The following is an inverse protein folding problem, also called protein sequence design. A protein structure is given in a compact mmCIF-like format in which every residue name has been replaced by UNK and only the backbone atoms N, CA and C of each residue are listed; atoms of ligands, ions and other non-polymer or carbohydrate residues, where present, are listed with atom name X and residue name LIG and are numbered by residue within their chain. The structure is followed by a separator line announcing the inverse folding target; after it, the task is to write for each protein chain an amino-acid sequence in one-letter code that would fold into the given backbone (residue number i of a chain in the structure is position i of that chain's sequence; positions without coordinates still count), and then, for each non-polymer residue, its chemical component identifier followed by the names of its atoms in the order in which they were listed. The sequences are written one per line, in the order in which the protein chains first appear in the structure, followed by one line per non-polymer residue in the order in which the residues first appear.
data_IF_897610749439
#
_entry.id   IF_897610749439
#
_cell.length_a   1.000
_cell.length_b   1.000
_cell.length_c   1.000
_cell.angle_alpha   90.00
_cell.angle_beta   90.00
_cell.angle_gamma   90.00
#
_symmetry.space_group_name_H-M   'P 1'
#
loop_
_entity.id
_entity.type
_entity.pdbx_description
1 polymer ?
#
# COMPACT_ATOMS: atom_id res chain seq x y z
N UNK A 1 1.29 22.52 25.32
CA UNK A 1 1.91 22.22 24.14
C UNK A 1 1.74 21.13 23.61
N UNK A 2 0.76 20.64 22.46
CA UNK A 2 0.49 19.65 21.83
C UNK A 2 1.88 19.15 21.47
N UNK A 3 1.62 17.96 22.10
CA UNK A 3 2.49 16.35 21.75
C UNK A 3 2.92 16.21 19.99
N UNK A 4 3.90 16.92 19.67
CA UNK A 4 3.96 16.37 18.06
C UNK A 4 4.08 15.01 17.98
N UNK A 5 3.10 14.84 16.77
CA UNK A 5 3.31 12.75 16.41
C UNK A 5 4.32 12.71 16.40
N UNK A 6 5.00 11.31 17.09
CA UNK A 6 6.34 10.78 17.08
C UNK A 6 6.12 9.83 16.06
N UNK A 7 5.09 9.56 15.01
CA UNK A 7 5.60 9.11 13.40
C UNK A 7 5.34 9.85 12.70
N UNK A 8 6.44 9.55 11.82
CA UNK A 8 6.43 9.90 10.34
C UNK A 8 6.14 9.39 9.78
N UNK A 9 5.27 9.56 8.28
CA UNK A 9 4.97 9.02 7.37
C UNK A 9 6.05 9.19 6.33
N UNK A 10 6.59 8.11 5.94
CA UNK A 10 7.57 8.01 4.82
C UNK A 10 6.92 8.18 3.37
N UNK A 11 7.66 8.98 2.50
CA UNK A 11 6.91 9.29 1.20
C UNK A 11 6.68 8.67 0.04
N UNK A 12 7.75 7.18 0.21
CA UNK A 12 7.14 6.40 -0.88
C UNK A 12 7.11 4.89 0.08
N UNK A 13 5.24 4.80 -0.54
CA UNK A 13 4.55 3.29 -0.32
C UNK A 13 5.98 1.96 -0.64
N UNK A 14 5.44 0.93 -0.37
CA UNK A 14 5.99 -0.23 -1.00
C UNK A 14 4.99 -1.19 -1.32
N UNK A 15 5.55 -1.68 -2.99
CA UNK A 15 4.09 -2.90 -2.64
C UNK A 15 4.89 -4.57 -2.36
N UNK A 16 3.65 -5.21 -2.02
CA UNK A 16 3.93 -6.50 -1.56
C UNK A 16 3.04 -7.97 -1.59
N UNK A 17 3.36 -8.75 -1.71
CA UNK A 17 2.13 -9.87 -1.75
C UNK A 17 2.29 -10.46 -0.35
N UNK A 18 0.97 -10.57 -0.21
CA UNK A 18 0.56 -11.12 1.59
C UNK A 18 0.60 -12.42 1.62
N UNK A 19 1.92 -12.98 2.40
CA UNK A 19 2.79 -13.93 2.48
C UNK A 19 1.39 -14.58 3.67
N UNK A 20 0.46 -14.09 3.91
CA UNK A 20 -0.37 -14.78 4.86
C UNK A 20 -1.55 -13.95 5.16
N UNK A 21 -2.58 -14.29 5.50
CA UNK A 21 -4.12 -13.42 5.42
C UNK A 21 -4.24 -13.06 7.10
N UNK A 22 -3.11 -12.58 7.94
CA UNK A 22 -3.36 -11.94 8.98
C UNK A 22 -3.00 -10.28 9.06
N UNK A 23 -2.98 -9.41 7.99
CA UNK A 23 -2.92 -8.39 7.45
C UNK A 23 -4.65 -7.96 7.31
N UNK A 24 -5.07 -6.86 8.04
CA UNK A 24 -6.27 -5.93 8.04
C UNK A 24 -6.14 -4.99 7.04
N UNK A 25 -6.57 -4.40 5.94
CA UNK A 25 -6.70 -3.32 5.27
C UNK A 25 -7.16 -1.57 5.87
N UNK A 26 -6.55 -1.18 6.28
CA UNK A 26 -6.67 0.11 6.93
C UNK A 26 -7.47 1.03 6.50
N UNK A 27 -7.95 0.80 5.04
CA UNK A 27 -8.76 1.73 4.06
C UNK A 27 -10.63 1.25 4.51
N UNK A 28 -10.39 -0.01 4.72
CA UNK A 28 -11.89 -0.83 4.27
C UNK A 28 -12.45 -1.36 5.87
N UNK A 29 -10.96 -1.80 6.53
CA UNK A 29 -11.10 -2.99 7.42
C UNK A 29 -11.42 -4.35 7.22
N UNK A 30 -11.38 -4.90 5.98
CA UNK A 30 -11.59 -5.89 5.53
C UNK A 30 -9.94 -6.70 5.68
N UNK A 31 -9.92 -7.95 5.98
CA UNK A 31 -9.19 -8.67 5.80
C UNK A 31 -8.24 -8.69 4.17
N UNK A 32 -6.89 -9.30 4.01
CA UNK A 32 -6.02 -9.11 3.03
C UNK A 32 -5.58 -10.55 2.84
N UNK A 33 -6.25 -11.24 1.91
CA UNK A 33 -6.01 -12.85 1.79
C UNK A 33 -4.40 -13.19 1.29
N UNK A 34 -4.22 -13.86 1.69
CA UNK A 34 -2.98 -15.14 1.58
C UNK A 34 -2.59 -14.82 -0.49
N UNK A 35 -1.83 -14.14 -0.98
CA UNK A 35 -1.48 -14.00 -2.18
C UNK A 35 -1.54 -12.83 -2.84
N UNK A 36 -2.39 -11.86 -2.54
CA UNK A 36 -2.82 -11.08 -2.82
C UNK A 36 -1.82 -9.75 -2.91
N UNK A 37 -2.36 -8.85 -3.85
CA UNK A 37 -0.98 -8.13 -4.15
C UNK A 37 -1.61 -6.29 -2.81
N UNK A 38 -0.98 -5.93 -1.97
CA UNK A 38 -1.32 -5.01 -0.96
C UNK A 38 0.04 -3.74 -0.82
N UNK A 39 -0.19 -3.29 -0.65
CA UNK A 39 0.14 -1.68 -0.85
C UNK A 39 0.58 -1.33 1.01
N UNK A 40 1.55 -1.04 1.07
CA UNK A 40 2.27 -0.78 2.66
C UNK A 40 2.70 0.78 2.65
N UNK A 41 2.35 1.83 3.44
CA UNK A 41 2.53 2.66 4.13
C UNK A 41 3.56 2.40 4.80
N UNK A 42 4.71 3.09 5.21
CA UNK A 42 6.12 2.98 6.05
C UNK A 42 5.79 3.63 7.09
N UNK A 43 5.54 3.75 8.94
CA UNK A 43 5.57 4.86 9.34
C UNK A 43 6.97 4.82 10.34
N UNK A 44 7.87 5.83 10.79
CA UNK A 44 8.85 5.36 11.24
C UNK A 44 8.49 6.67 12.57
N UNK A 45 8.96 6.14 13.80
CA UNK A 45 8.65 6.59 15.39
C UNK A 45 10.37 7.54 15.45
N UNK A 46 10.17 8.42 16.20
CA UNK A 46 10.98 8.95 16.76
C UNK A 46 12.38 8.25 17.11
N UNK A 47 12.11 7.07 17.68
CA UNK A 47 12.45 6.06 18.80
C UNK A 47 12.91 4.99 17.96
N UNK A 48 12.78 4.84 16.73
CA UNK A 48 13.54 3.93 15.47
C UNK A 48 12.41 3.00 15.82
N UNK A 49 11.05 3.32 15.78
CA UNK A 49 10.40 1.52 15.64
C UNK A 49 9.64 2.22 14.01
N UNK A 50 9.49 0.78 13.19
CA UNK A 50 8.91 0.82 12.15
C UNK A 50 7.20 0.11 12.16
N UNK A 51 6.32 0.74 11.90
CA UNK A 51 4.69 0.14 11.88
C UNK A 51 4.93 0.42 9.91
N UNK A 52 4.06 -0.47 9.72
CA UNK A 52 3.29 -1.07 8.82
C UNK A 52 1.81 -0.88 8.46
N UNK A 53 1.17 0.01 7.51
CA UNK A 53 0.00 -0.45 7.47
C UNK A 53 -0.18 -0.71 6.07
N UNK A 54 -0.98 -1.64 5.72
CA UNK A 54 -1.62 -2.50 4.51
C UNK A 54 -2.62 -2.04 4.42
N UNK A 55 -2.76 -2.16 2.76
CA UNK A 55 -4.12 -1.80 2.14
C UNK A 55 -4.08 -2.68 1.14
N UNK A 56 -5.48 -2.72 1.01
CA UNK A 56 -5.43 -3.73 -0.27
C UNK A 56 -5.12 -2.94 -1.86
N UNK A 57 -4.76 -3.49 -2.94
CA UNK A 57 -4.31 -2.55 -3.91
C UNK A 57 -5.71 -1.69 -4.46
N UNK A 58 -6.70 -2.16 -4.22
CA UNK A 58 -7.72 -1.76 -4.85
C UNK A 58 -8.65 -0.35 -3.77
N UNK A 59 -7.76 -0.27 -2.36
CA UNK A 59 -8.25 0.59 -1.27
C UNK A 59 -7.15 1.36 -1.38
N UNK A 60 -6.12 1.78 -2.38
CA UNK A 60 -5.16 2.76 -2.06
C UNK A 60 -5.71 4.55 -2.88
N UNK A 61 -5.22 5.46 -2.42
CA UNK A 61 -5.92 6.15 -2.77
C UNK A 61 -5.11 7.31 -4.43
N UNK A 62 -4.19 6.44 -4.53
CA UNK A 62 -3.54 7.06 -5.69
C UNK A 62 -2.82 5.65 -6.57
N UNK A 63 -3.75 5.22 -7.66
CA UNK A 63 -3.57 3.56 -8.69
C UNK A 63 -2.99 4.34 -9.21
N UNK A 64 -2.90 5.12 -10.16
CA UNK A 64 -1.74 5.78 -10.93
C UNK A 64 0.44 5.65 -10.56
N UNK A 65 0.35 5.63 -9.18
CA UNK A 65 1.31 5.87 -8.95
C UNK A 65 1.97 4.67 -8.82
N UNK A 66 0.93 3.54 -8.47
CA UNK A 66 1.59 1.77 -8.38
C UNK A 66 2.77 1.47 -9.01
N UNK A 67 2.78 1.94 -10.63
CA UNK A 67 4.15 1.35 -11.23
C UNK A 67 5.52 1.92 -10.67
N UNK A 68 5.64 2.59 -9.98
CA UNK A 68 6.74 3.43 -9.69
C UNK A 68 7.08 3.50 -7.82
N UNK A 69 5.96 2.35 -7.43
CA UNK A 69 6.29 2.16 -5.87
C UNK A 69 7.54 0.71 -5.88
N UNK A 70 8.30 1.09 -4.95
CA UNK A 70 8.69 0.44 -4.37
C UNK A 70 8.51 -1.00 -4.21
N UNK A 71 9.31 -2.37 -5.26
CA UNK A 71 8.55 -3.39 -5.00
C UNK A 71 7.64 -3.86 -5.99
N UNK A 72 7.54 -3.09 -6.95
CA UNK A 72 6.88 -3.26 -8.30
C UNK A 72 7.35 -4.43 -9.30
N UNK A 73 8.99 -3.61 -9.16
CA UNK A 73 10.02 -4.67 -9.92
C UNK A 73 9.93 -6.21 -9.63
N UNK A 74 9.45 -6.40 -8.33
CA UNK A 74 9.76 -8.01 -7.88
C UNK A 74 8.24 -8.66 -8.29
N UNK A 75 7.47 -7.98 -8.94
CA UNK A 75 6.11 -8.21 -9.47
C UNK A 75 6.46 -9.62 -10.42
N UNK A 76 5.70 -10.47 -11.19
CA UNK A 76 5.60 -10.85 -11.92
C UNK A 76 4.67 -10.28 -12.88
N UNK A 77 4.69 -10.40 -14.54
CA UNK A 77 4.54 -9.50 -15.72
C UNK A 77 2.92 -9.35 -15.73
N UNK A 78 2.36 -10.87 -15.39
CA UNK A 78 0.90 -10.80 -15.16
C UNK A 78 0.25 -9.91 -13.67
N UNK A 79 0.99 -9.66 -12.71
CA UNK A 79 0.60 -9.04 -11.75
C UNK A 79 0.93 -7.53 -11.98
N UNK A 80 1.91 -6.91 -12.64
CA UNK A 80 2.42 -6.00 -12.97
C UNK A 80 0.91 -5.72 -14.46
N UNK A 81 0.96 -6.11 -15.48
CA UNK A 81 -0.46 -5.97 -16.15
C UNK A 81 -2.03 -5.83 -15.21
N UNK A 82 -2.10 -6.33 -14.18
CA UNK A 82 -3.49 -6.08 -13.70
C UNK A 82 -3.77 -4.79 -12.71
N UNK A 83 -2.10 -4.81 -12.45
CA UNK A 83 -1.90 -3.45 -11.43
C UNK A 83 -2.35 -1.74 -12.55
N UNK A 84 -1.14 -2.13 -14.06
CA UNK A 84 -1.80 -1.27 -15.19
C UNK A 84 -3.21 -0.94 -15.44
N UNK A 85 -4.03 -2.33 -15.86
CA UNK A 85 -4.87 -2.04 -16.04
C UNK A 85 -6.03 -1.55 -14.62
N UNK A 86 -5.61 -1.64 -13.68
CA UNK A 86 -6.57 -0.87 -12.45
C UNK A 86 -6.00 0.30 -12.08
N UNK A 87 -4.81 0.57 -12.72
CA UNK A 87 -4.36 2.28 -12.73
C UNK A 87 -5.05 2.88 -13.95
N UNK A 88 -5.33 2.61 -14.63
CA UNK A 88 -5.72 3.18 -16.12
C UNK A 88 -7.41 3.27 -15.77
N UNK A 89 -7.89 2.01 -15.14
CA UNK A 89 -9.47 1.77 -15.12
C UNK A 89 -10.08 2.96 -14.02
N UNK A 90 -9.20 3.61 -12.99
CA UNK A 90 -9.48 4.03 -11.59
C UNK A 90 -9.25 5.38 -11.89
N UNK A 91 -9.23 6.01 -13.22
CA UNK A 91 -9.09 7.71 -13.32
C UNK A 91 -9.93 8.40 -13.80
N UNK A 92 -11.37 8.33 -12.63
CA UNK A 92 -12.70 8.43 -12.60
C UNK A 92 -13.21 9.13 -11.15
N UNK A 93 -13.00 8.50 -9.99
CA UNK A 93 -13.38 8.88 -8.74
C UNK A 93 -12.12 9.30 -7.53
N UNK A 94 -12.49 10.17 -8.01
CA UNK A 94 -11.70 11.19 -6.33
C UNK A 94 -11.72 12.73 -6.79
N UNK A 95 -13.57 13.09 -6.75
CA UNK A 95 -13.43 14.76 -6.42
C UNK A 95 -14.36 14.91 -5.51
#
# INVERSE_FOLDING_TARGET
MAALNPWTRHATPILGRATTSTSQCRSCDARIEQGEIRVGVIFQHVKGYIALDWHHLTCCASPHLLASVDGYELLTECEKDAIETYAKSTNVVVA
#
